data_IF_620446107649
#
_entry.id   IF_620446107649
#
_cell.length_a   1.000
_cell.length_b   1.000
_cell.length_c   1.000
_cell.angle_alpha   90.00
_cell.angle_beta   90.00
_cell.angle_gamma   90.00
#
_symmetry.space_group_name_H-M   'P 1'
#
loop_
_entity.id
_entity.type
_entity.pdbx_description
1 polymer ?
#
# COMPACT_ATOMS: atom_id res chain seq x y z
N UNK A 1 -27.51 -20.05 17.18
CA UNK A 1 -27.75 -21.20 16.26
C UNK A 1 -26.89 -20.41 14.85
N UNK A 2 -26.59 -18.72 14.89
CA UNK A 2 -25.98 -18.64 13.81
C UNK A 2 -24.36 -18.62 13.56
N UNK A 3 -23.54 -18.99 14.44
CA UNK A 3 -21.88 -18.95 13.93
C UNK A 3 -21.53 -20.01 13.62
N UNK A 4 -22.14 -21.47 13.62
CA UNK A 4 -21.46 -22.50 13.38
C UNK A 4 -21.80 -22.40 11.73
N UNK A 5 -22.42 -22.22 11.10
CA UNK A 5 -22.90 -21.82 9.88
C UNK A 5 -21.95 -20.90 8.66
N UNK A 6 -21.86 -19.12 9.70
CA UNK A 6 -21.07 -18.41 9.72
C UNK A 6 -19.61 -19.00 9.06
N UNK A 7 -18.49 -19.57 10.27
CA UNK A 7 -17.70 -20.26 10.34
C UNK A 7 -17.08 -21.06 9.43
N UNK A 8 -18.39 -21.67 8.90
CA UNK A 8 -18.33 -23.31 7.70
C UNK A 8 -17.85 -22.10 6.47
N UNK A 9 -18.85 -21.36 6.54
CA UNK A 9 -18.85 -20.27 5.12
C UNK A 9 -17.67 -19.54 4.73
N UNK A 10 -16.52 -19.07 5.94
CA UNK A 10 -16.10 -18.58 5.83
C UNK A 10 -14.47 -19.52 5.75
N UNK A 11 -14.61 -20.62 6.03
CA UNK A 11 -13.71 -21.70 5.83
C UNK A 11 -13.80 -22.65 4.80
N UNK A 12 -15.07 -22.76 4.01
CA UNK A 12 -15.17 -22.70 2.34
C UNK A 12 -14.66 -21.91 1.33
N UNK A 13 -14.97 -20.74 1.42
CA UNK A 13 -13.97 -19.23 1.25
C UNK A 13 -12.93 -19.68 1.10
N UNK A 14 -12.13 -19.50 2.27
CA UNK A 14 -10.97 -19.18 2.37
C UNK A 14 -9.88 -20.43 1.98
N UNK A 15 -10.65 -22.08 1.88
CA UNK A 15 -10.10 -22.74 1.32
C UNK A 15 -9.96 -22.58 -0.44
N UNK A 16 -11.31 -21.99 -1.07
CA UNK A 16 -11.40 -21.63 -2.49
C UNK A 16 -9.88 -20.74 -2.76
N UNK A 17 -10.05 -19.58 -1.69
CA UNK A 17 -9.09 -19.03 -2.11
C UNK A 17 -7.52 -18.56 -1.60
N UNK A 18 -7.30 -20.05 -1.23
CA UNK A 18 -5.89 -19.93 -0.46
C UNK A 18 -4.53 -19.46 -0.69
N UNK A 19 -4.66 -19.81 -2.34
CA UNK A 19 -3.29 -19.31 -2.35
C UNK A 19 -3.03 -18.14 -2.73
N UNK A 20 -4.18 -17.12 -2.86
CA UNK A 20 -4.59 -15.41 -2.66
C UNK A 20 -4.04 -15.24 -1.54
N UNK A 21 -4.94 -15.80 -0.49
CA UNK A 21 -4.22 -15.26 0.94
C UNK A 21 -3.44 -15.68 1.56
N UNK A 22 -2.44 -16.96 1.02
CA UNK A 22 -0.91 -16.92 1.40
C UNK A 22 -0.35 -16.20 0.93
N UNK A 23 -0.42 -15.84 -0.29
CA UNK A 23 0.21 -14.66 -0.99
C UNK A 23 0.12 -13.56 -0.43
N UNK A 24 -0.99 -13.06 -0.26
CA UNK A 24 -1.52 -11.55 0.20
C UNK A 24 -0.83 -11.05 1.57
N UNK A 25 -1.20 -12.47 2.39
CA UNK A 25 -0.50 -12.65 3.82
C UNK A 25 0.83 -12.55 3.86
N UNK A 26 1.45 -13.19 3.09
CA UNK A 26 3.00 -13.20 2.96
C UNK A 26 3.55 -11.81 2.29
N UNK A 27 2.90 -10.98 1.31
CA UNK A 27 3.31 -9.77 0.86
C UNK A 27 3.00 -9.11 1.90
N UNK A 28 1.92 -8.85 2.35
CA UNK A 28 1.73 -7.48 3.50
C UNK A 28 2.54 -7.90 5.09
N UNK A 29 3.38 -9.20 5.49
CA UNK A 29 4.27 -9.46 6.29
C UNK A 29 5.75 -9.16 5.51
N UNK A 30 5.72 -8.72 4.72
CA UNK A 30 7.18 -8.36 4.05
C UNK A 30 6.94 -7.39 4.22
N UNK A 31 5.66 -6.29 3.60
CA UNK A 31 5.63 -4.85 3.60
C UNK A 31 5.92 -4.38 5.43
N UNK A 32 5.65 -4.68 6.41
CA UNK A 32 5.25 -4.46 7.82
C UNK A 32 7.21 -4.71 7.77
N UNK A 33 8.16 -5.95 7.65
CA UNK A 33 9.06 -6.28 8.12
C UNK A 33 9.80 -4.87 7.03
N UNK A 34 9.31 -4.24 5.97
CA UNK A 34 10.50 -3.57 5.28
C UNK A 34 10.32 -1.79 5.95
N UNK A 35 8.89 -1.71 6.22
CA UNK A 35 8.47 -1.00 7.29
C UNK A 35 9.44 -0.70 8.39
N UNK A 36 9.47 -1.55 8.97
CA UNK A 36 10.60 -1.52 10.16
C UNK A 36 11.91 -1.43 10.24
N UNK A 37 12.24 -2.20 9.16
CA UNK A 37 13.92 -2.29 8.78
C UNK A 37 14.07 -1.12 8.15
N UNK A 38 13.75 -0.20 7.54
CA UNK A 38 13.97 1.07 6.49
C UNK A 38 13.37 2.50 7.42
N UNK A 39 13.60 3.06 7.95
CA UNK A 39 13.50 4.31 9.04
C UNK A 39 13.75 5.33 8.50
N UNK A 40 13.75 6.04 7.97
CA UNK A 40 12.29 6.87 8.32
C UNK A 40 11.35 5.93 7.31
N UNK A 41 12.00 6.19 5.92
CA UNK A 41 11.10 5.27 4.98
C UNK A 41 12.44 4.94 4.30
N UNK A 42 11.99 3.78 3.18
CA UNK A 42 12.97 3.55 2.16
C UNK A 42 13.06 4.50 1.21
N UNK A 43 14.05 5.17 1.22
CA UNK A 43 14.95 5.73 -0.37
C UNK A 43 14.70 5.48 -1.20
N UNK A 44 14.13 5.47 -2.41
CA UNK A 44 14.31 5.13 -4.11
C UNK A 44 14.56 6.10 -4.69
N UNK A 45 15.41 5.87 -5.69
CA UNK A 45 16.15 6.94 -6.56
C UNK A 45 14.94 7.81 -7.41
N UNK A 46 13.30 7.11 -7.37
CA UNK A 46 12.38 8.19 -8.05
C UNK A 46 11.61 8.97 -6.67
N UNK A 47 12.43 8.43 -5.21
CA UNK A 47 11.59 9.35 -4.12
C UNK A 47 12.00 10.51 -4.14
N UNK A 48 13.07 11.15 -4.60
CA UNK A 48 13.57 12.80 -4.83
C UNK A 48 12.52 13.20 -5.94
N UNK A 49 12.14 12.48 -6.71
CA UNK A 49 11.45 13.04 -7.76
C UNK A 49 10.09 13.29 -7.51
N UNK A 50 9.14 11.91 -7.34
CA UNK A 50 8.08 12.41 -6.94
C UNK A 50 8.15 13.69 -5.47
N UNK A 51 8.99 13.49 -4.92
CA UNK A 51 8.58 15.01 -3.49
C UNK A 51 8.71 16.35 -4.37
N UNK A 52 9.83 16.52 -5.41
CA UNK A 52 10.41 17.72 -5.81
C UNK A 52 8.87 17.55 -6.83
N UNK A 53 7.81 17.09 -7.71
CA UNK A 53 6.70 17.46 -8.07
C UNK A 53 5.60 17.42 -7.43
N UNK A 54 5.56 17.68 -6.02
CA UNK A 54 4.67 18.08 -4.97
C UNK A 54 5.14 19.62 -4.99
N UNK A 55 6.34 20.59 -5.25
CA UNK A 55 6.93 22.05 -5.22
C UNK A 55 6.50 22.47 -6.54
N UNK A 56 7.53 21.38 -7.22
CA UNK A 56 7.44 22.18 -9.20
C UNK A 56 6.65 20.79 -9.51
N UNK A 57 5.57 20.96 -10.22
CA UNK A 57 5.04 19.79 -11.19
C UNK A 57 5.22 20.49 -12.39
N UNK A 58 5.89 19.27 -13.03
CA UNK A 58 6.14 19.67 -14.62
C UNK A 58 5.44 18.38 -15.57
N UNK A 59 4.57 19.44 -16.13
CA UNK A 59 3.85 18.20 -16.95
C UNK A 59 4.35 17.61 -18.31
N UNK A 60 5.72 17.71 -18.40
CA UNK A 60 6.37 17.24 -19.36
C UNK A 60 7.31 16.06 -18.59
N UNK A 61 6.98 15.96 -17.29
CA UNK A 61 7.91 14.72 -16.17
C UNK A 61 7.01 13.29 -16.76
N UNK A 62 7.84 12.50 -17.01
CA UNK A 62 7.02 10.91 -17.47
C UNK A 62 6.17 10.41 -15.98
N UNK A 63 6.80 11.16 -14.84
CA UNK A 63 6.41 10.38 -13.46
C UNK A 63 4.79 10.13 -13.70
N UNK A 64 3.88 9.27 -13.16
CA UNK A 64 2.70 9.61 -12.73
C UNK A 64 2.33 10.71 -11.69
N UNK A 65 2.01 11.56 -12.15
CA UNK A 65 1.95 12.83 -11.15
C UNK A 65 0.80 12.30 -10.65
N UNK A 66 -0.36 11.39 -10.86
CA UNK A 66 -1.45 11.11 -9.49
C UNK A 66 -1.07 10.14 -8.33
N UNK A 67 -0.38 10.06 -8.53
CA UNK A 67 0.84 9.10 -7.46
C UNK A 67 0.84 10.52 -6.13
N UNK A 68 1.89 11.38 -6.66
CA UNK A 68 1.93 12.81 -5.94
C UNK A 68 0.92 13.24 -5.63
N UNK A 69 0.12 13.75 -6.37
CA UNK A 69 -1.69 14.41 -6.22
C UNK A 69 -2.31 13.91 -5.07
N UNK A 70 -2.61 12.15 -5.57
CA UNK A 70 -3.85 11.69 -4.60
C UNK A 70 -3.46 10.86 -3.56
N UNK A 71 -2.25 10.82 -3.04
CA UNK A 71 -1.54 10.09 -2.05
C UNK A 71 -0.58 10.71 -1.87
N UNK A 72 0.55 11.21 -1.86
CA UNK A 72 2.00 11.33 -1.57
C UNK A 72 1.13 12.52 -0.92
N UNK A 73 0.91 13.75 -1.78
CA UNK A 73 0.81 15.39 -1.07
C UNK A 73 -0.29 15.39 -0.01
N UNK A 74 -1.58 14.62 0.14
CA UNK A 74 -2.24 14.67 0.86
C UNK A 74 -2.13 13.55 2.34
N UNK A 75 -1.32 12.84 2.11
CA UNK A 75 -1.08 12.25 3.17
C UNK A 75 0.30 13.30 4.48
N UNK A 76 1.06 13.50 3.14
CA UNK A 76 1.91 14.66 4.09
C UNK A 76 1.93 15.71 4.39
N UNK A 77 0.77 16.36 3.71
CA UNK A 77 0.25 17.56 4.29
C UNK A 77 -0.85 17.31 5.88
N UNK A 78 -1.37 15.82 6.11
CA UNK A 78 -2.04 15.71 7.05
C UNK A 78 -0.34 14.62 8.12
N UNK A 79 0.18 13.80 7.45
CA UNK A 79 1.23 13.42 8.59
C UNK A 79 2.26 14.08 8.83
N UNK A 80 2.56 15.24 8.31
CA UNK A 80 4.00 15.56 7.97
C UNK A 80 5.13 14.36 8.31
N UNK A 81 5.01 12.90 7.93
CA UNK A 81 6.05 12.21 7.99
C UNK A 81 5.89 11.06 6.81
N UNK A 82 7.24 10.70 6.52
CA UNK A 82 7.28 9.88 5.26
C UNK A 82 7.28 8.71 5.96
N UNK A 83 7.18 7.81 6.52
CA UNK A 83 6.38 6.77 7.22
C UNK A 83 5.44 6.66 6.74
N UNK A 84 4.26 7.39 7.27
CA UNK A 84 2.53 7.38 6.94
C UNK A 84 2.41 7.38 5.34
N UNK A 85 3.48 8.53 4.83
CA UNK A 85 3.04 7.87 3.44
C UNK A 85 3.84 6.52 2.54
N UNK A 86 4.93 6.06 3.29
CA UNK A 86 4.84 4.79 2.93
C UNK A 86 3.89 3.61 3.12
N UNK A 87 3.49 3.53 4.64
CA UNK A 87 1.88 2.97 5.07
C UNK A 87 1.09 3.01 3.89
N UNK A 88 0.99 4.04 3.98
CA UNK A 88 -0.33 4.57 2.89
C UNK A 88 -0.08 4.00 1.55
N UNK A 89 0.78 3.97 0.67
CA UNK A 89 1.39 3.18 -0.63
C UNK A 89 1.33 1.61 -0.19
N UNK A 90 1.61 1.16 0.91
CA UNK A 90 1.50 -0.47 1.00
C UNK A 90 -0.30 -0.98 1.28
N UNK A 91 -0.31 -0.14 2.21
CA UNK A 91 -2.19 -0.27 2.22
C UNK A 91 -2.87 0.00 0.83
N UNK A 92 -2.70 1.07 0.20
CA UNK A 92 -3.25 1.09 -1.61
C UNK A 92 -2.83 0.22 -2.56
N UNK A 93 -1.55 -0.36 -2.43
CA UNK A 93 -1.10 -1.63 -2.93
C UNK A 93 -1.78 -3.00 -2.63
N UNK A 94 -2.42 -3.24 -1.19
CA UNK A 94 -2.69 -4.27 -0.98
C UNK A 94 -4.50 -4.10 -1.44
N UNK A 95 -4.95 -3.20 -1.46
CA UNK A 95 -6.00 -3.09 -1.69
C UNK A 95 -6.24 -3.24 -3.29
N UNK A 96 -5.30 -2.46 -3.79
CA UNK A 96 -5.25 -3.00 -5.47
C UNK A 96 -5.35 -4.30 -6.01
N UNK A 97 -3.74 -5.27 -4.80
CA UNK A 97 -4.44 -6.53 -5.27
C UNK A 97 -5.41 -7.22 -5.11
N UNK A 98 -6.53 -6.83 -4.00
CA UNK A 98 -7.80 -7.44 -3.46
C UNK A 98 -8.72 -7.24 -4.55
N UNK A 99 -8.80 -6.00 -5.53
CA UNK A 99 -9.56 -5.35 -6.32
C UNK A 99 -9.62 -6.22 -7.67
N UNK A 100 -8.09 -6.48 -7.87
CA UNK A 100 -7.79 -7.04 -9.08
C UNK A 100 -7.90 -9.00 -9.09
N UNK A 101 -8.08 -9.55 -8.05
CA UNK A 101 -8.40 -10.71 -7.77
C UNK A 101 -10.27 -11.08 -7.99
#
# INVERSE_FOLDING_TARGET
>A
MTDAAGVRSVAHWARRHWLFLALFVAGAVLRVLATLAYQPALFHVDSRRYLGALENPDPGETSPLGYSFLLLGPVLHVAQDLMAAAIANHVVGLLMGVGAY
#
